data_IF_726459711496
#
_entry.id   IF_726459711496
#
_cell.length_a   1.000
_cell.length_b   1.000
_cell.length_c   1.000
_cell.angle_alpha   90.00
_cell.angle_beta   90.00
_cell.angle_gamma   90.00
#
_symmetry.space_group_name_H-M   'P 1'
#
loop_
_entity.id
_entity.type
_entity.pdbx_description
1 polymer ?
#
# COMPACT_ATOMS: atom_id res chain seq x y z
N UNK A 1 -13.64 27.97 56.64
CA UNK A 1 -12.79 27.00 56.88
C UNK A 1 -11.99 26.77 55.38
N UNK A 2 -10.71 27.14 55.04
CA UNK A 2 -10.54 27.32 53.65
C UNK A 2 -8.84 26.52 53.69
N UNK A 3 -9.47 25.28 52.99
CA UNK A 3 -8.62 24.13 52.60
C UNK A 3 -7.67 24.17 51.57
N UNK A 4 -6.34 24.87 52.14
CA UNK A 4 -5.30 25.13 51.20
C UNK A 4 -5.22 23.80 50.82
N UNK A 5 -5.04 23.09 49.51
CA UNK A 5 -4.15 21.95 49.45
C UNK A 5 -3.18 22.04 48.76
N UNK A 6 -1.87 22.08 49.53
CA UNK A 6 -0.65 22.48 49.50
C UNK A 6 -0.03 20.92 48.00
N UNK A 7 -0.05 20.96 47.34
CA UNK A 7 0.79 20.45 46.25
C UNK A 7 2.06 19.89 46.75
N UNK A 8 2.46 19.21 47.41
CA UNK A 8 3.96 18.87 47.46
C UNK A 8 4.24 18.35 46.32
N UNK A 9 5.22 19.25 46.02
CA UNK A 9 6.38 18.93 44.58
C UNK A 9 6.97 17.95 44.83
N UNK A 10 6.46 16.15 44.87
CA UNK A 10 7.35 15.23 44.84
C UNK A 10 9.08 15.86 43.51
N UNK A 11 9.79 15.66 44.16
CA UNK A 11 11.09 15.66 43.90
C UNK A 11 11.45 14.74 43.10
N UNK A 12 11.85 14.98 41.64
CA UNK A 12 11.77 13.64 40.56
C UNK A 12 13.10 13.88 40.52
N UNK A 13 14.19 13.10 41.03
CA UNK A 13 16.09 12.78 40.61
C UNK A 13 16.00 13.92 38.93
N UNK A 14 16.75 14.73 38.89
CA UNK A 14 17.13 15.69 38.32
C UNK A 14 18.09 15.65 36.85
N UNK A 15 17.24 14.36 36.56
CA UNK A 15 17.70 13.71 35.02
C UNK A 15 16.29 13.36 34.38
N UNK A 16 16.15 14.23 33.26
CA UNK A 16 14.85 13.78 31.90
C UNK A 16 15.38 12.35 31.39
N UNK A 17 14.37 11.33 31.34
CA UNK A 17 13.82 9.62 31.15
C UNK A 17 12.77 9.96 30.21
N UNK A 18 13.44 9.05 29.14
CA UNK A 18 12.19 8.92 27.71
C UNK A 18 11.15 8.75 28.41
N UNK A 19 10.61 8.10 29.60
CA UNK A 19 9.32 7.48 30.24
C UNK A 19 8.57 9.11 30.52
N UNK A 20 9.68 10.36 30.36
CA UNK A 20 9.07 11.32 31.25
C UNK A 20 7.80 11.91 30.43
N UNK A 21 8.39 12.38 29.32
CA UNK A 21 7.27 12.36 28.08
C UNK A 21 6.83 11.11 27.40
N UNK A 22 5.84 10.79 28.09
CA UNK A 22 4.92 9.59 27.44
C UNK A 22 3.51 10.83 27.17
N UNK A 23 3.28 11.15 26.23
CA UNK A 23 2.09 12.24 25.87
C UNK A 23 1.07 11.77 26.66
N UNK A 24 0.05 12.16 27.37
CA UNK A 24 -1.00 11.94 27.74
C UNK A 24 -1.92 11.57 26.61
N UNK A 25 -2.21 11.96 25.51
CA UNK A 25 -2.51 11.80 23.84
C UNK A 25 -1.74 11.55 23.00
N UNK A 26 -1.78 10.56 22.36
CA UNK A 26 -1.23 10.03 20.67
C UNK A 26 -2.28 10.57 19.99
N UNK A 27 -2.35 11.02 18.94
CA UNK A 27 -3.40 10.75 17.49
C UNK A 27 -2.38 10.90 16.15
N UNK A 28 -2.89 9.67 15.36
CA UNK A 28 -1.85 9.73 14.21
C UNK A 28 -3.00 9.67 13.01
N UNK A 29 -3.42 10.43 11.99
CA UNK A 29 -3.50 9.53 10.84
C UNK A 29 -2.74 10.18 9.64
N UNK A 30 -3.16 8.84 9.44
CA UNK A 30 -2.71 8.61 7.65
C UNK A 30 -3.52 8.17 6.59
N UNK A 31 -3.68 8.77 5.43
CA UNK A 31 -4.10 8.27 4.03
C UNK A 31 -3.13 7.96 3.12
N UNK A 32 -3.48 7.21 2.68
CA UNK A 32 -2.49 7.10 1.38
C UNK A 32 -3.57 6.55 -0.05
N UNK A 33 -3.60 6.81 -0.96
CA UNK A 33 -4.03 7.13 -2.02
C UNK A 33 -2.73 6.60 -3.08
N UNK A 34 -3.18 5.03 -4.21
CA UNK A 34 -2.37 4.44 -4.49
C UNK A 34 -2.89 4.23 -5.92
N UNK A 35 -2.71 4.18 -7.34
CA UNK A 35 -3.16 3.91 -8.02
C UNK A 35 -2.14 3.17 -9.47
N UNK A 36 -2.78 2.60 -10.01
CA UNK A 36 -1.30 1.97 -11.34
C UNK A 36 -2.59 1.86 -12.55
N UNK A 37 -1.94 2.15 -13.66
CA UNK A 37 -2.26 1.74 -15.08
C UNK A 37 -1.36 1.11 -15.87
N UNK A 38 -1.80 -0.45 -16.25
CA UNK A 38 -0.92 -1.75 -17.02
C UNK A 38 -1.51 -1.99 -18.15
N UNK A 39 -0.60 -1.06 -19.56
CA UNK A 39 -1.00 -1.86 -20.98
C UNK A 39 0.14 -2.85 -20.97
N UNK A 40 -0.84 -3.57 -21.77
CA UNK A 40 0.86 -5.01 -22.54
C UNK A 40 -0.28 -4.85 -23.62
N UNK A 41 0.88 -5.56 -24.66
CA UNK A 41 0.52 -5.84 -25.99
C UNK A 41 1.32 -6.67 -25.93
N UNK A 42 1.12 -8.36 -27.03
CA UNK A 42 2.33 -9.13 -27.26
C UNK A 42 1.68 -9.43 -28.78
N UNK A 43 2.38 -9.54 -29.78
CA UNK A 43 2.66 -10.32 -31.21
C UNK A 43 3.20 -11.27 -30.89
N UNK A 44 2.73 -12.67 -31.05
CA UNK A 44 3.69 -13.85 -31.56
C UNK A 44 3.26 -14.46 -33.22
N UNK A 45 4.01 -14.33 -33.41
CA UNK A 45 3.87 -15.08 -35.09
C UNK A 45 5.19 -16.14 -35.08
N UNK A 46 4.94 -17.72 -35.23
CA UNK A 46 5.46 -18.68 -35.52
C UNK A 46 4.76 -19.32 -36.35
N UNK A 47 5.93 -19.71 -37.35
CA UNK A 47 5.59 -20.67 -38.55
C UNK A 47 6.64 -21.67 -38.13
N UNK A 48 5.94 -23.04 -38.29
CA UNK A 48 6.72 -24.37 -38.31
C UNK A 48 7.00 -24.68 -39.49
N UNK A 49 7.91 -24.72 -40.29
CA UNK A 49 7.94 -25.61 -41.61
C UNK A 49 8.61 -27.20 -40.86
N UNK A 50 7.80 -28.42 -41.13
CA UNK A 50 8.26 -29.77 -40.77
C UNK A 50 9.73 -30.19 -41.96
N UNK A 51 10.41 -29.82 -41.68
CA UNK A 51 11.72 -30.36 -42.68
C UNK A 51 12.20 -31.48 -43.34
N UNK A 52 12.39 -31.51 -44.36
CA UNK A 52 12.25 -32.76 -45.38
C UNK A 52 11.90 -33.68 -45.24
N UNK A 53 10.65 -33.91 -46.38
CA UNK A 53 9.86 -34.87 -47.05
C UNK A 53 10.97 -35.29 -48.31
N UNK A 54 10.48 -37.00 -48.79
CA UNK A 54 10.90 -37.13 -49.85
C UNK A 54 10.09 -36.80 -51.04
N UNK A 55 11.18 -36.43 -52.23
CA UNK A 55 10.95 -36.35 -53.83
C UNK A 55 9.51 -36.58 -54.12
N UNK A 56 8.01 -36.06 -54.18
CA UNK A 56 6.81 -36.12 -54.02
C UNK A 56 5.92 -35.84 -53.18
N UNK A 57 5.93 -35.60 -52.38
CA UNK A 57 5.73 -35.54 -51.05
C UNK A 57 5.14 -34.10 -50.93
N UNK A 58 4.19 -33.21 -51.17
CA UNK A 58 3.93 -32.20 -50.72
C UNK A 58 3.85 -31.91 -49.35
N UNK A 59 4.40 -30.39 -49.05
CA UNK A 59 4.77 -29.87 -47.21
C UNK A 59 3.39 -29.79 -46.61
N UNK A 60 3.44 -30.38 -45.48
CA UNK A 60 2.39 -29.86 -43.88
C UNK A 60 3.29 -28.80 -43.57
N UNK A 61 2.43 -27.63 -43.60
CA UNK A 61 2.42 -26.00 -43.41
C UNK A 61 1.90 -25.72 -42.12
N UNK A 62 2.15 -25.26 -40.77
CA UNK A 62 1.67 -24.80 -39.70
C UNK A 62 1.81 -23.53 -39.50
N UNK A 63 0.60 -22.69 -39.56
CA UNK A 63 1.18 -21.18 -39.18
C UNK A 63 0.63 -20.76 -38.31
N UNK A 64 1.22 -20.47 -36.90
CA UNK A 64 0.21 -19.64 -36.09
C UNK A 64 0.62 -18.48 -35.31
N UNK A 65 -0.81 -17.65 -35.62
CA UNK A 65 -0.70 -16.06 -35.68
C UNK A 65 -1.43 -16.14 -34.06
N UNK A 66 -1.04 -15.15 -33.07
CA UNK A 66 -1.73 -14.44 -31.79
C UNK A 66 -1.18 -13.03 -31.42
N UNK A 67 -2.34 -12.48 -31.47
CA UNK A 67 -2.55 -11.38 -30.73
C UNK A 67 -3.18 -11.32 -29.52
N UNK A 68 -2.23 -10.45 -28.22
CA UNK A 68 -2.63 -10.44 -27.15
C UNK A 68 -2.50 -8.89 -26.69
N UNK A 69 -4.12 -8.58 -26.05
CA UNK A 69 -3.85 -6.93 -26.12
C UNK A 69 -4.65 -7.23 -24.24
N UNK A 70 -3.84 -6.46 -23.35
CA UNK A 70 -4.32 -6.12 -21.76
C UNK A 70 -4.35 -4.85 -21.29
N UNK A 71 -5.36 -4.47 -21.03
CA UNK A 71 -5.36 -2.70 -20.06
C UNK A 71 -5.86 -3.11 -18.69
N UNK A 72 -5.12 -2.95 -17.45
CA UNK A 72 -5.72 -3.12 -15.88
C UNK A 72 -5.56 -1.72 -15.47
N UNK A 73 -6.11 -1.23 -14.93
CA UNK A 73 -6.39 -0.30 -13.75
C UNK A 73 -6.60 -0.82 -12.40
N UNK A 74 -5.89 -0.19 -11.73
CA UNK A 74 -6.04 -0.07 -9.89
C UNK A 74 -6.07 0.88 -9.65
N UNK A 75 -7.14 1.23 -8.48
CA UNK A 75 -7.13 2.72 -7.21
C UNK A 75 -6.81 2.15 -6.29
N UNK A 76 -6.44 2.75 -5.46
CA UNK A 76 -6.40 2.46 -3.64
C UNK A 76 -6.44 3.55 -2.99
N UNK A 77 -7.51 3.31 -2.17
CA UNK A 77 -7.32 4.29 -1.04
C UNK A 77 -7.15 3.92 0.40
N UNK A 78 -6.10 3.96 1.29
CA UNK A 78 -6.04 3.48 2.27
C UNK A 78 -6.57 4.79 3.92
N UNK A 79 -7.35 5.25 4.96
CA UNK A 79 -6.95 5.83 5.88
C UNK A 79 -6.94 4.66 7.13
N UNK A 80 -6.55 5.62 7.86
CA UNK A 80 -6.05 5.15 8.98
C UNK A 80 -6.22 6.07 10.39
N UNK A 81 -6.70 5.73 11.31
CA UNK A 81 -6.89 6.78 12.52
C UNK A 81 -6.31 6.28 13.47
N UNK A 82 -5.79 6.47 14.90
CA UNK A 82 -4.93 5.83 16.10
C UNK A 82 -4.85 7.06 16.78
N UNK A 83 -5.79 6.63 18.11
CA UNK A 83 -6.25 7.09 19.35
C UNK A 83 -5.67 6.66 20.40
N UNK A 84 -4.60 7.39 21.11
CA UNK A 84 -4.21 6.16 22.46
C UNK A 84 -3.74 7.60 23.58
N UNK A 85 -4.25 6.43 24.89
CA UNK A 85 -3.58 7.59 26.15
C UNK A 85 -3.09 6.40 26.92
N UNK A 86 -2.77 6.76 28.40
CA UNK A 86 -2.00 6.14 29.28
C UNK A 86 -2.86 5.20 29.40
N UNK A 87 -4.17 5.03 29.75
CA UNK A 87 -5.20 3.50 29.82
C UNK A 87 -5.75 3.30 28.69
N UNK A 88 -5.68 4.06 27.84
CA UNK A 88 -6.72 3.42 26.58
C UNK A 88 -6.42 3.78 25.02
N UNK A 89 -6.70 2.62 24.04
CA UNK A 89 -6.20 3.13 22.81
C UNK A 89 -7.71 2.56 21.83
N UNK A 90 -7.79 3.35 20.94
CA UNK A 90 -8.25 3.35 19.46
C UNK A 90 -7.62 3.59 18.34
N UNK A 91 -7.90 2.17 17.26
CA UNK A 91 -7.34 2.65 15.94
C UNK A 91 -8.45 1.92 15.24
N UNK A 92 -8.82 2.88 14.47
CA UNK A 92 -9.72 2.40 13.24
C UNK A 92 -8.93 2.54 11.83
N UNK A 93 -8.97 1.41 10.51
CA UNK A 93 -8.74 1.82 9.20
C UNK A 93 -9.72 1.72 8.15
N UNK A 94 -9.70 1.93 7.06
CA UNK A 94 -10.87 1.58 6.12
C UNK A 94 -9.84 1.93 5.15
N UNK A 95 -10.08 0.80 3.69
CA UNK A 95 -9.57 0.89 2.70
C UNK A 95 -10.02 0.04 1.94
N UNK A 96 -10.47 0.86 0.58
CA UNK A 96 -10.81 0.89 -0.86
C UNK A 96 -9.92 0.33 -1.73
N UNK A 97 -10.00 -0.76 -2.45
CA UNK A 97 -9.41 -1.39 -3.64
C UNK A 97 -10.18 -1.48 -4.89
N UNK A 98 -9.85 -1.18 -6.15
CA UNK A 98 -11.35 -1.31 -7.24
C UNK A 98 -10.02 -1.37 -8.19
N UNK A 99 -10.10 -2.56 -9.11
CA UNK A 99 -9.43 -2.70 -9.85
C UNK A 99 -10.41 -3.33 -11.38
N UNK A 100 -9.99 -2.93 -12.53
CA UNK A 100 -10.42 -3.22 -14.05
C UNK A 100 -9.26 -3.67 -14.48
N UNK A 101 -9.96 -5.05 -15.13
CA UNK A 101 -9.11 -5.80 -16.54
C UNK A 101 -10.08 -5.52 -17.36
N UNK A 102 -9.45 -5.81 -18.57
CA UNK A 102 -9.93 -6.03 -19.99
C UNK A 102 -8.82 -6.99 -20.76
N UNK A 103 -9.16 -7.91 -21.57
CA UNK A 103 -8.22 -8.64 -21.93
C UNK A 103 -8.66 -8.60 -23.39
N UNK A 104 -8.33 -8.93 -25.08
CA UNK A 104 -8.53 -9.60 -25.97
C UNK A 104 -7.43 -10.10 -26.53
N UNK A 105 -8.02 -11.95 -26.67
CA UNK A 105 -6.87 -12.11 -27.46
C UNK A 105 -7.28 -13.07 -29.05
N UNK A 106 -6.76 -12.88 -30.13
CA UNK A 106 -7.33 -13.59 -31.10
C UNK A 106 -6.30 -14.35 -31.86
N UNK A 107 -6.03 -15.65 -32.06
CA UNK A 107 -5.41 -16.49 -32.14
C UNK A 107 -5.91 -17.46 -33.50
N UNK A 108 -4.86 -17.31 -34.53
CA UNK A 108 -5.24 -18.20 -35.77
C UNK A 108 -4.55 -19.26 -35.73
N UNK A 109 -4.64 -20.28 -36.26
CA UNK A 109 -4.04 -21.95 -36.04
C UNK A 109 -4.43 -22.43 -37.85
N UNK A 110 -3.32 -21.92 -38.90
CA UNK A 110 -3.75 -22.71 -40.15
C UNK A 110 -2.61 -23.50 -40.55
N UNK A 111 -2.85 -24.69 -40.70
CA UNK A 111 -2.61 -25.92 -41.36
C UNK A 111 -3.22 -26.31 -43.03
N UNK A 112 -1.96 -26.06 -44.08
CA UNK A 112 -2.02 -26.21 -44.98
C UNK A 112 -1.41 -27.94 -45.31
N UNK A 113 -1.92 -28.65 -46.19
CA UNK A 113 -1.62 -30.00 -46.97
C UNK A 113 -2.51 -29.94 -48.27
N UNK A 114 -1.61 -30.78 -49.52
CA UNK A 114 -2.08 -30.37 -50.52
C UNK A 114 -3.54 -30.65 -50.47
N UNK A 115 -4.08 -31.33 -49.93
CA UNK A 115 -5.62 -32.33 -50.19
C UNK A 115 -6.34 -31.54 -49.49
N UNK A 116 -5.91 -30.56 -48.31
CA UNK A 116 -6.97 -30.00 -47.39
C UNK A 116 -6.31 -28.63 -46.70
N UNK A 117 -6.82 -27.91 -46.58
CA UNK A 117 -7.00 -26.59 -45.66
C UNK A 117 -7.94 -26.43 -44.82
N UNK A 118 -6.90 -26.45 -43.25
CA UNK A 118 -7.85 -26.42 -42.01
C UNK A 118 -7.29 -24.83 -41.35
N UNK A 119 -8.32 -24.24 -41.38
CA UNK A 119 -8.12 -22.96 -40.60
C UNK A 119 -9.02 -22.52 -39.26
N UNK A 120 -8.49 -22.94 -37.72
CA UNK A 120 -9.02 -22.21 -36.60
C UNK A 120 -8.93 -21.04 -36.28
N UNK A 121 -10.19 -20.02 -36.47
CA UNK A 121 -9.56 -18.78 -35.89
C UNK A 121 -10.64 -18.91 -34.06
N UNK A 122 -10.08 -17.83 -33.41
CA UNK A 122 -10.53 -18.11 -32.05
C UNK A 122 -10.49 -16.70 -31.22
N UNK A 123 -11.64 -15.96 -31.56
CA UNK A 123 -11.15 -14.78 -30.73
C UNK A 123 -11.96 -14.57 -28.87
N UNK A 124 -10.87 -13.94 -28.25
CA UNK A 124 -11.36 -13.86 -27.14
C UNK A 124 -11.30 -12.94 -26.24
N UNK A 125 -12.52 -12.55 -25.25
CA UNK A 125 -12.54 -11.39 -25.37
C UNK A 125 -13.23 -11.47 -23.69
N UNK A 126 -12.13 -10.81 -22.80
CA UNK A 126 -12.55 -10.65 -21.30
C UNK A 126 -12.54 -9.54 -20.86
N UNK A 127 -13.72 -8.59 -19.80
CA UNK A 127 -13.40 -7.88 -19.29
C UNK A 127 -13.97 -8.16 -17.47
N UNK A 128 -12.83 -7.55 -16.77
CA UNK A 128 -14.01 -7.84 -15.00
C UNK A 128 -13.46 -6.77 -14.23
N UNK A 129 -14.32 -6.48 -13.20
CA UNK A 129 -14.54 -5.49 -12.21
C UNK A 129 -14.07 -6.24 -10.96
N UNK A 130 -13.23 -5.48 -10.42
CA UNK A 130 -13.34 -6.12 -8.55
C UNK A 130 -12.83 -5.29 -7.78
N UNK A 131 -14.19 -5.04 -6.89
CA UNK A 131 -14.26 -4.00 -5.71
C UNK A 131 -13.42 -4.66 -4.98
N UNK A 132 -12.63 -4.53 -3.58
CA UNK A 132 -12.91 -4.73 -2.61
C UNK A 132 -12.80 -3.62 -1.29
N UNK A 133 -13.77 -3.56 -0.07
CA UNK A 133 -13.75 -2.76 0.90
C UNK A 133 -13.27 -3.53 1.84
N UNK A 134 -12.41 -3.16 3.07
CA UNK A 134 -12.54 -3.58 4.32
C UNK A 134 -12.66 -2.22 5.36
N UNK A 135 -12.67 -2.51 6.49
CA UNK A 135 -12.89 -1.54 7.52
C UNK A 135 -12.92 -2.40 9.32
N UNK A 136 -12.40 -1.73 9.47
CA UNK A 136 -11.53 -1.91 11.26
C UNK A 136 -11.85 -1.08 12.10
N UNK A 137 -12.33 -1.36 13.30
CA UNK A 137 -11.81 -1.05 14.72
C UNK A 137 -11.93 -1.65 15.76
N UNK A 138 -10.58 -1.34 16.28
CA UNK A 138 -10.03 -1.95 17.52
C UNK A 138 -10.10 -0.94 18.57
N UNK A 139 -10.53 -1.58 20.23
CA UNK A 139 -10.41 -0.57 21.42
C UNK A 139 -10.11 -1.43 21.82
N UNK A 140 -9.32 -1.01 23.08
CA UNK A 140 -8.51 -1.17 23.92
C UNK A 140 -8.48 -0.56 25.27
N UNK A 141 -8.32 -1.42 26.45
CA UNK A 141 -7.93 -0.63 27.99
C UNK A 141 -6.83 -1.55 28.23
N UNK A 142 -5.65 -0.48 28.73
CA UNK A 142 -4.80 -1.07 29.56
C UNK A 142 -4.97 -1.25 31.49
N UNK A 143 -5.21 -2.59 31.43
CA UNK A 143 -5.22 -3.13 33.19
C UNK A 143 -4.10 -3.00 34.05
N UNK A 144 -2.91 -3.43 33.41
CA UNK A 144 -1.84 -3.15 34.49
C UNK A 144 -0.43 -3.37 33.90
N UNK A 145 -0.29 -1.71 33.94
CA UNK A 145 1.56 -1.94 33.32
C UNK A 145 1.34 -1.80 31.62
N UNK A 146 1.48 -2.58 31.09
CA UNK A 146 1.47 -3.10 29.62
C UNK A 146 0.63 -3.95 29.31
N UNK A 147 0.53 -4.99 30.17
CA UNK A 147 -1.26 -5.63 29.67
C UNK A 147 -2.20 -5.13 29.43
N UNK A 148 -3.00 -5.37 28.08
CA UNK A 148 -4.35 -4.91 27.66
C UNK A 148 -5.02 -5.83 27.56
N UNK A 149 -6.43 -5.45 27.03
CA UNK A 149 -7.30 -6.07 26.78
C UNK A 149 -8.12 -5.41 25.35
N UNK A 150 -8.22 -5.89 24.13
CA UNK A 150 -8.96 -5.38 23.35
C UNK A 150 -10.07 -5.93 22.58
N UNK A 151 -10.61 -5.30 22.34
CA UNK A 151 -12.11 -5.83 21.36
C UNK A 151 -12.19 -5.47 19.66
N UNK A 152 -11.89 -5.95 19.04
CA UNK A 152 -12.04 -5.48 17.30
C UNK A 152 -13.07 -6.21 16.69
N UNK A 153 -13.20 -5.56 15.33
CA UNK A 153 -14.35 -5.88 14.42
C UNK A 153 -13.78 -5.31 12.84
N UNK A 154 -13.67 -5.92 12.35
CA UNK A 154 -13.17 -6.13 10.87
C UNK A 154 -14.17 -6.49 9.75
N UNK A 155 -14.55 -5.65 9.13
CA UNK A 155 -15.57 -6.02 8.24
C UNK A 155 -14.44 -6.33 6.59
N UNK A 156 -14.81 -6.90 5.98
CA UNK A 156 -14.81 -7.11 4.53
C UNK A 156 -16.09 -7.57 3.70
N UNK A 157 -15.50 -6.35 2.49
CA UNK A 157 -16.95 -6.75 1.63
C UNK A 157 -16.05 -6.67 0.16
N UNK A 158 -16.02 -7.96 -0.33
CA UNK A 158 -15.60 -8.55 -1.74
C UNK A 158 -16.61 -8.64 -2.86
N UNK A 159 -17.01 -7.66 -4.05
CA UNK A 159 -17.46 -7.57 -5.07
C UNK A 159 -16.61 -7.89 -6.55
N UNK A 160 -16.93 -9.20 -6.83
CA UNK A 160 -16.21 -9.21 -8.43
C UNK A 160 -17.36 -9.49 -9.61
N UNK A 161 -17.39 -8.90 -10.66
CA UNK A 161 -17.82 -8.89 -11.99
C UNK A 161 -17.13 -9.49 -13.11
N UNK A 162 -17.49 -10.25 -14.23
CA UNK A 162 -17.19 -10.83 -15.49
C UNK A 162 -18.18 -10.71 -16.21
N UNK A 163 -18.07 -9.25 -16.67
CA UNK A 163 -19.60 -8.78 -17.11
C UNK A 163 -19.64 -9.53 -18.87
N UNK A 164 -18.48 -9.67 -19.26
CA UNK A 164 -18.24 -10.29 -20.35
C UNK A 164 -16.78 -11.15 -20.28
N UNK A 165 -17.60 -12.49 -21.35
CA UNK A 165 -16.24 -13.03 -21.47
C UNK A 165 -17.41 -14.01 -22.59
N UNK A 166 -16.38 -13.63 -23.86
CA UNK A 166 -17.11 -13.93 -25.29
C UNK A 166 -15.92 -14.94 -25.68
N UNK A 167 -16.37 -16.27 -26.28
CA UNK A 167 -15.63 -16.87 -27.13
C UNK A 167 -15.82 -17.45 -28.03
N UNK A 168 -15.54 -16.94 -29.70
CA UNK A 168 -15.73 -16.93 -30.80
C UNK A 168 -15.03 -18.38 -31.43
N UNK A 169 -14.98 -19.30 -32.04
CA UNK A 169 -14.42 -20.39 -32.99
C UNK A 169 -15.01 -20.39 -34.28
N UNK A 170 -13.91 -19.92 -35.18
CA UNK A 170 -14.46 -20.41 -36.51
C UNK A 170 -13.29 -21.42 -37.44
N UNK A 171 -14.19 -22.63 -37.34
CA UNK A 171 -13.60 -23.57 -38.10
C UNK A 171 -13.99 -23.45 -39.56
N UNK A 172 -12.75 -23.36 -40.54
CA UNK A 172 -12.72 -23.55 -41.80
C UNK A 172 -11.85 -24.63 -42.12
N UNK A 173 -13.01 -25.47 -43.12
CA UNK A 173 -12.24 -26.68 -43.75
C UNK A 173 -12.94 -26.59 -45.07
N UNK A 174 -11.66 -26.82 -46.36
CA UNK A 174 -11.40 -27.08 -47.25
C UNK A 174 -11.45 -28.49 -47.46
N UNK A 175 -11.38 -29.25 -48.51
CA UNK A 175 -11.42 -30.37 -48.60
C UNK A 175 -10.98 -30.32 -50.57
N UNK A 176 -9.55 -30.95 -51.57
CA UNK A 176 -9.84 -30.98 -52.76
C UNK A 176 -10.05 -32.83 -53.37
N UNK A 177 -10.72 -32.55 -53.49
CA UNK A 177 -11.18 -34.51 -54.31
C UNK A 177 -12.19 -34.41 -55.61
N UNK A 178 -10.94 -34.27 -56.80
CA UNK A 178 -10.96 -34.24 -57.99
C UNK A 178 -10.95 -33.11 -58.76
N UNK A 179 -12.42 -32.64 -59.15
CA UNK A 179 -12.61 -31.89 -60.17
C UNK A 179 -13.89 -30.39 -59.62
N UNK A 180 -13.91 -31.62 -57.72
CA UNK A 180 -14.65 -30.55 -56.92
C UNK A 180 -14.08 -30.39 -55.94
N UNK A 181 -14.53 -29.23 -54.77
CA UNK A 181 -14.61 -28.88 -53.84
C UNK A 181 -14.95 -28.73 -52.65
N UNK A 182 -15.21 -29.02 -51.50
CA UNK A 182 -16.03 -29.29 -50.39
C UNK A 182 -15.97 -27.89 -49.49
N UNK A 183 -16.31 -26.85 -48.85
CA UNK A 183 -16.51 -26.07 -47.98
C UNK A 183 -16.97 -26.78 -47.23
N UNK A 184 -16.59 -26.38 -45.68
CA UNK A 184 -17.29 -26.64 -44.18
C UNK A 184 -17.00 -25.20 -43.40
N UNK A 185 -18.01 -24.58 -42.77
CA UNK A 185 -17.74 -23.53 -41.76
C UNK A 185 -18.39 -24.23 -40.66
N UNK A 186 -17.61 -24.02 -39.27
CA UNK A 186 -18.58 -24.83 -38.51
C UNK A 186 -18.29 -23.21 -36.89
N UNK A 187 -19.05 -22.43 -36.95
CA UNK A 187 -19.36 -21.29 -35.79
C UNK A 187 -19.43 -22.21 -34.36
N UNK A 188 -18.96 -22.13 -33.82
CA UNK A 188 -18.97 -21.94 -31.88
C UNK A 188 -19.24 -20.49 -31.36
N UNK A 189 -19.91 -20.25 -30.53
CA UNK A 189 -20.19 -19.06 -29.45
C UNK A 189 -20.90 -19.27 -28.55
N UNK A 190 -19.93 -19.36 -27.33
CA UNK A 190 -20.44 -19.50 -25.69
C UNK A 190 -20.17 -17.83 -25.29
N UNK A 191 -21.13 -17.51 -24.74
CA UNK A 191 -21.20 -16.05 -23.18
C UNK A 191 -21.09 -16.88 -22.03
N UNK A 192 -20.37 -16.57 -20.82
CA UNK A 192 -20.57 -16.54 -19.52
C UNK A 192 -20.39 -15.58 -18.67
N UNK A 193 -21.42 -14.66 -17.98
CA UNK A 193 -21.25 -13.57 -16.92
C UNK A 193 -21.12 -14.34 -15.50
N UNK A 194 -20.38 -13.96 -14.98
CA UNK A 194 -20.16 -14.33 -13.38
C UNK A 194 -20.38 -12.91 -12.13
N UNK A 195 -20.69 -13.00 -11.17
CA UNK A 195 -21.14 -12.00 -10.39
C UNK A 195 -20.78 -13.00 -8.99
N UNK A 196 -19.87 -12.27 -7.86
CA UNK A 196 -19.50 -13.26 -6.87
C UNK A 196 -19.40 -11.74 -5.96
N UNK A 197 -20.06 -12.10 -4.66
CA UNK A 197 -20.19 -11.34 -3.23
C UNK A 197 -20.00 -11.67 -2.10
N UNK A 198 -19.04 -11.32 -1.80
CA UNK A 198 -18.62 -11.80 -0.10
C UNK A 198 -18.50 -10.74 0.44
N UNK A 199 -19.03 -10.89 1.87
CA UNK A 199 -18.74 -10.33 3.33
C UNK A 199 -18.45 -11.10 4.58
N UNK A 200 -17.06 -10.84 5.13
CA UNK A 200 -16.67 -11.73 6.05
C UNK A 200 -16.65 -10.53 7.43
N UNK A 201 -17.57 -11.01 8.61
CA UNK A 201 -17.14 -10.36 9.26
C UNK A 201 -16.60 -10.46 10.93
N UNK A 202 -15.45 -10.24 10.95
CA UNK A 202 -14.87 -11.14 12.54
C UNK A 202 -14.95 -10.32 13.49
N UNK A 203 -15.10 -10.44 14.59
CA UNK A 203 -15.51 -10.25 15.65
C UNK A 203 -14.12 -11.02 16.59
N UNK A 204 -13.14 -10.34 17.40
CA UNK A 204 -11.80 -10.73 18.12
C UNK A 204 -12.05 -9.89 19.58
N UNK A 205 -11.56 -10.76 20.22
CA UNK A 205 -11.51 -10.12 21.88
C UNK A 205 -9.54 -10.65 22.01
N UNK A 206 -8.70 -9.73 22.57
CA UNK A 206 -7.32 -10.06 22.44
C UNK A 206 -6.56 -9.37 23.76
N UNK A 207 -6.11 -10.53 24.17
CA UNK A 207 -5.21 -9.81 25.45
C UNK A 207 -3.86 -10.19 24.70
N UNK A 208 -3.40 -9.06 25.42
CA UNK A 208 -1.93 -8.52 24.82
C UNK A 208 -1.00 -7.98 25.97
N UNK A 209 0.54 -7.78 25.66
CA UNK A 209 1.44 -7.30 26.36
C UNK A 209 1.98 -6.28 25.44
N UNK A 210 2.10 -5.07 26.31
CA UNK A 210 3.16 -4.46 25.44
C UNK A 210 2.41 -2.61 25.20
N UNK A 211 3.53 -1.78 25.70
CA UNK A 211 2.63 -0.18 25.43
C UNK A 211 3.55 -0.33 24.13
N UNK A 212 2.52 0.42 23.29
CA UNK A 212 2.86 0.80 22.01
C UNK A 212 3.36 2.36 21.77
N UNK A 213 4.05 2.95 22.49
CA UNK A 213 4.69 3.90 22.51
C UNK A 213 6.00 4.26 21.49
N UNK A 214 5.45 4.93 20.81
CA UNK A 214 7.00 5.29 19.84
C UNK A 214 7.40 6.58 20.64
N UNK A 215 8.57 6.08 21.50
CA UNK A 215 9.23 7.05 22.31
C UNK A 215 9.99 7.84 21.70
N UNK A 216 9.65 7.65 19.90
CA UNK A 216 11.41 8.30 19.14
C UNK A 216 11.38 10.12 19.51
N UNK A 217 10.54 10.62 19.94
CA UNK A 217 10.38 12.15 20.63
C UNK A 217 11.68 12.56 20.98
N UNK A 218 11.13 12.14 22.53
CA UNK A 218 11.94 11.44 23.58
C UNK A 218 13.24 11.15 23.21
N UNK A 219 13.64 9.86 23.00
CA UNK A 219 14.61 9.60 22.19
C UNK A 219 15.72 10.62 21.06
N UNK A 220 14.66 11.08 20.26
CA UNK A 220 15.19 12.11 19.20
C UNK A 220 15.86 13.46 20.40
N UNK A 221 14.76 13.91 20.82
CA UNK A 221 15.40 15.33 21.70
C UNK A 221 16.83 14.48 22.84
N UNK A 222 16.75 13.63 23.22
CA UNK A 222 18.10 13.19 24.12
C UNK A 222 19.00 13.20 23.29
N UNK A 223 18.49 12.38 22.07
CA UNK A 223 20.24 12.46 21.51
C UNK A 223 20.45 13.56 20.80
N UNK A 224 19.72 14.66 20.32
CA UNK A 224 20.24 15.83 19.75
C UNK A 224 20.88 16.66 20.79
N UNK A 225 20.25 16.21 22.48
CA UNK A 225 20.74 17.51 23.70
C UNK A 225 22.28 16.66 23.79
N UNK A 226 22.22 15.20 23.69
CA UNK A 226 23.56 14.28 23.33
C UNK A 226 24.79 15.09 22.46
N UNK A 227 24.33 14.70 21.56
CA UNK A 227 25.07 15.46 20.34
C UNK A 227 25.73 17.17 20.43
N UNK A 228 24.99 17.55 20.89
CA UNK A 228 24.71 19.29 21.31
C UNK A 228 26.11 19.01 22.13
N UNK A 229 25.94 18.44 23.16
CA UNK A 229 26.59 17.87 24.18
C UNK A 229 28.34 17.84 24.18
N UNK A 230 28.14 16.31 23.28
CA UNK A 230 29.30 16.34 22.52
C UNK A 230 30.50 17.11 21.59
N UNK A 231 29.58 17.99 20.83
CA UNK A 231 29.80 19.13 20.42
C UNK A 231 30.49 20.02 21.05
N UNK A 232 30.34 20.25 22.44
CA UNK A 232 30.69 21.65 23.33
C UNK A 232 29.88 22.91 23.21
N UNK A 233 28.27 22.05 22.33
CA UNK A 233 27.68 23.71 22.04
C UNK A 233 26.83 24.11 22.86
N UNK A 234 26.34 23.42 24.09
CA UNK A 234 26.00 23.41 25.32
C UNK A 234 26.34 23.99 26.40
N UNK A 235 26.01 25.26 26.67
CA UNK A 235 26.08 26.10 28.10
C UNK A 235 25.92 25.50 29.14
N UNK A 236 25.48 24.06 29.54
CA UNK A 236 24.68 23.53 30.81
C UNK A 236 23.86 22.16 30.50
N UNK A 237 23.27 21.50 31.21
CA UNK A 237 22.41 21.10 31.55
C UNK A 237 20.97 21.54 31.10
N UNK A 238 20.43 20.92 30.34
CA UNK A 238 19.13 21.20 29.85
C UNK A 238 18.25 20.68 30.62
N UNK A 239 17.13 22.18 31.47
CA UNK A 239 16.16 21.35 32.73
C UNK A 239 14.92 20.64 32.05
N UNK A 240 14.51 19.67 33.09
CA UNK A 240 13.42 19.40 32.54
C UNK A 240 12.34 19.50 31.72
N UNK A 241 11.40 20.74 32.29
CA UNK A 241 10.80 21.39 31.56
C UNK A 241 10.95 21.91 30.24
N UNK A 242 12.58 22.65 29.65
CA UNK A 242 12.94 22.40 28.11
C UNK A 242 12.61 21.67 27.38
N UNK A 243 13.30 20.23 28.16
CA UNK A 243 13.60 18.90 27.70
C UNK A 243 11.68 18.74 27.20
N UNK A 244 11.05 18.82 27.55
CA UNK A 244 9.78 18.61 27.66
C UNK A 244 8.93 19.61 26.32
N UNK A 245 9.73 21.01 26.71
CA UNK A 245 9.24 21.29 25.17
C UNK A 245 9.90 21.24 24.26
N UNK A 246 11.22 20.97 23.70
CA UNK A 246 11.91 20.37 22.82
C UNK A 246 11.48 18.81 22.25
N UNK A 247 10.53 18.08 23.16
CA UNK A 247 10.02 16.70 22.42
C UNK A 247 8.83 17.28 21.67
N UNK A 248 7.96 18.50 22.30
CA UNK A 248 6.69 19.11 21.95
C UNK A 248 7.01 19.81 20.49
N UNK A 249 8.23 20.64 20.68
CA UNK A 249 9.06 21.27 18.93
C UNK A 249 8.85 19.96 17.66
N UNK A 250 9.46 19.20 18.63
CA UNK A 250 9.99 17.78 17.48
C UNK A 250 8.72 17.28 16.80
N UNK A 251 7.58 17.00 18.17
CA UNK A 251 6.64 16.37 17.89
C UNK A 251 5.49 17.34 16.68
N UNK A 252 5.36 18.75 17.03
CA UNK A 252 4.84 19.65 15.74
C UNK A 252 5.06 19.39 14.81
N UNK A 253 6.39 19.75 13.95
CA UNK A 253 7.01 19.92 13.28
C UNK A 253 6.97 18.54 12.31
N UNK A 254 6.66 17.47 13.01
CA UNK A 254 6.35 15.95 12.16
C UNK A 254 5.01 16.20 12.11
N UNK A 255 4.11 16.53 12.32
CA UNK A 255 2.75 16.76 11.93
C UNK A 255 2.56 17.81 10.81
N UNK A 256 3.19 18.71 10.89
CA UNK A 256 3.38 19.93 10.04
C UNK A 256 3.33 19.71 8.61
N UNK A 257 4.73 18.72 8.68
CA UNK A 257 5.32 18.09 7.52
C UNK A 257 5.60 16.55 7.28
N UNK A 258 4.04 15.81 6.96
CA UNK A 258 4.10 14.57 6.59
C UNK A 258 4.29 14.28 5.59
N UNK A 259 4.11 14.82 4.72
CA UNK A 259 4.52 14.49 3.11
C UNK A 259 6.17 14.87 2.98
N UNK A 260 6.81 15.49 3.52
CA UNK A 260 8.08 16.10 3.23
C UNK A 260 9.24 15.82 4.53
N UNK A 261 9.79 14.56 4.57
CA UNK A 261 10.53 14.25 5.53
C UNK A 261 12.02 14.95 5.71
N UNK A 262 12.26 15.32 4.36
CA UNK A 262 13.57 16.74 4.51
C UNK A 262 13.30 18.02 5.22
N UNK A 263 12.67 18.20 4.35
CA UNK A 263 11.88 20.01 5.34
C UNK A 263 11.52 19.36 6.76
N UNK A 264 10.79 18.62 6.91
CA UNK A 264 10.38 17.66 8.43
C UNK A 264 11.96 18.40 9.54
N UNK A 265 12.96 17.66 8.65
CA UNK A 265 13.99 17.39 9.14
C UNK A 265 15.31 18.72 9.53
N UNK A 266 14.93 19.63 8.61
CA UNK A 266 15.41 21.08 8.45
C UNK A 266 14.67 21.87 9.41
N UNK A 267 13.36 22.18 9.36
CA UNK A 267 12.81 23.11 9.99
C UNK A 267 12.73 22.80 11.71
N UNK A 268 12.42 21.13 11.70
CA UNK A 268 12.77 20.42 13.21
C UNK A 268 14.04 21.24 13.88
N UNK A 269 15.32 20.97 13.14
CA UNK A 269 16.29 20.99 13.72
C UNK A 269 16.38 22.91 13.96
N UNK A 270 16.01 23.58 12.70
CA UNK A 270 16.24 25.18 13.23
C UNK A 270 15.16 25.69 14.31
N UNK A 271 14.32 25.20 14.50
CA UNK A 271 13.00 25.22 15.54
C UNK A 271 13.79 24.98 17.05
N UNK A 272 14.24 23.76 16.71
CA UNK A 272 15.01 23.48 18.30
C UNK A 272 16.21 23.96 18.77
N UNK A 273 17.02 24.45 17.60
CA UNK A 273 18.44 25.23 17.89
C UNK A 273 17.77 26.70 18.51
N UNK A 274 17.08 27.19 17.71
CA UNK A 274 16.17 28.32 17.79
C UNK A 274 15.58 28.44 19.71
N UNK A 275 14.98 27.60 19.92
CA UNK A 275 14.58 27.22 21.23
C UNK A 275 15.55 27.09 22.21
N UNK A 276 16.53 26.52 21.82
CA UNK A 276 17.97 27.00 22.86
C UNK A 276 18.57 27.77 22.79
N UNK A 277 18.53 28.86 22.15
CA UNK A 277 19.37 29.89 21.75
C UNK A 277 18.65 31.09 22.63
N UNK A 278 17.00 31.18 22.52
CA UNK A 278 16.36 31.76 23.15
C UNK A 278 16.53 31.68 24.72
N UNK A 279 16.66 30.35 25.28
CA UNK A 279 16.82 29.42 26.98
C UNK A 279 18.37 29.92 26.98
N UNK A 280 19.45 30.62 26.41
CA UNK A 280 20.73 30.85 26.82
C UNK A 280 21.58 29.90 26.75
N UNK A 281 21.01 28.61 26.23
CA UNK A 281 21.80 27.28 26.33
C UNK A 281 22.92 27.21 25.25
N UNK A 282 22.54 27.71 24.09
CA UNK A 282 23.76 27.98 23.06
C UNK A 282 24.59 29.20 22.64
N UNK A 283 25.92 29.44 21.85
CA UNK A 283 25.68 30.62 22.02
C UNK A 283 25.40 31.56 21.05
N UNK A 284 25.10 32.79 20.73
CA UNK A 284 24.24 33.45 19.40
C UNK A 284 24.73 32.73 18.27
N UNK A 285 23.71 32.20 17.87
CA UNK A 285 23.79 32.08 15.90
C UNK A 285 23.94 33.36 15.36
N UNK A 286 24.71 32.95 13.88
CA UNK A 286 25.20 33.76 13.06
C UNK A 286 23.78 33.06 11.95
N UNK A 287 23.14 34.35 11.06
CA UNK A 287 22.67 33.46 10.48
C UNK A 287 22.75 32.80 9.70
N UNK A 288 22.03 31.62 9.41
CA UNK A 288 22.20 30.03 9.07
C UNK A 288 22.36 29.16 9.92
N UNK A 289 22.81 29.16 11.01
CA UNK A 289 23.05 28.27 12.02
C UNK A 289 24.42 28.44 12.40
N UNK A 290 25.32 29.20 11.70
CA UNK A 290 26.56 29.22 12.19
C UNK A 290 26.85 29.72 13.52
N UNK A 291 27.43 29.33 14.13
CA UNK A 291 27.73 29.45 15.12
C UNK A 291 29.19 30.30 15.24
N UNK A 292 28.77 32.24 15.89
CA UNK A 292 29.72 33.35 15.95
C UNK A 292 30.64 32.74 16.96
#
# INVERSE_FOLDING_TARGET
MLVVITSTALGASGNFKTSDYIPEKFTDFQWKLNGSAKLSSSDDNSTTDEADPAPGVAYDMTERVSDSDSKNASLGSSMYYRYETVQRFLKTGCSLSLRYGRSSSQRSLSSSTPMKVEKVETDYSYSSFNGEFSSGVEAGQYIIRDFFVSTGVDLHYGYGETPNYRNDTYDYYRYLSGDYYRERETVGYWERKSDDRTIDIKFEITPGWGRLYEGRYASTALYMIEELRNEGLLNGNVSREHMLALCDIIYQYRLKHCVDMRLHRIEALNAVLSFLNDKGYTPEMGPYGAIC
#
